data_IF_487222115100
#
_entry.id   IF_487222115100
#
_cell.length_a   1.000
_cell.length_b   1.000
_cell.length_c   1.000
_cell.angle_alpha   90.00
_cell.angle_beta   90.00
_cell.angle_gamma   90.00
#
_symmetry.space_group_name_H-M   'P 1'
#
loop_
_entity.id
_entity.type
_entity.pdbx_description
1 polymer ?
#
# COMPACT_ATOMS: atom_id res chain seq x y z
N UNK A 1 -11.84 39.01 -23.69
CA UNK A 1 -11.85 38.17 -24.55
C UNK A 1 -10.46 38.05 -25.79
N UNK A 2 -10.22 36.82 -25.70
CA UNK A 2 -9.83 35.31 -25.28
C UNK A 2 -8.35 34.98 -25.28
N UNK A 3 -8.15 34.10 -24.63
CA UNK A 3 -7.63 32.74 -24.55
C UNK A 3 -8.00 32.42 -23.47
N UNK A 4 -8.86 31.42 -23.08
CA UNK A 4 -9.23 31.01 -22.24
C UNK A 4 -8.52 29.40 -23.04
N UNK A 5 -7.19 29.00 -22.66
CA UNK A 5 -6.97 27.77 -23.28
C UNK A 5 -7.62 26.80 -22.43
N UNK A 6 -8.17 26.38 -23.32
CA UNK A 6 -9.23 24.88 -22.78
C UNK A 6 -7.92 23.88 -23.09
N UNK A 7 -7.01 23.61 -22.05
CA UNK A 7 -6.74 22.52 -22.10
C UNK A 7 -7.60 21.07 -21.88
N UNK A 8 -7.86 20.71 -22.59
CA UNK A 8 -8.15 19.22 -22.99
C UNK A 8 -8.06 18.27 -21.56
N UNK A 9 -9.01 18.12 -21.05
CA UNK A 9 -8.58 16.98 -19.78
C UNK A 9 -7.72 15.99 -19.78
N UNK A 10 -6.25 16.36 -19.82
CA UNK A 10 -5.28 15.19 -20.03
C UNK A 10 -5.48 14.28 -19.04
N UNK A 11 -5.74 14.74 -17.38
CA UNK A 11 -5.44 13.60 -16.79
C UNK A 11 -6.77 12.79 -16.83
N UNK A 12 -8.00 12.98 -17.52
CA UNK A 12 -8.91 12.21 -17.52
C UNK A 12 -9.02 11.49 -19.16
N UNK A 13 -8.19 11.91 -19.88
CA UNK A 13 -7.68 10.92 -21.32
C UNK A 13 -6.89 10.15 -20.74
N UNK A 14 -5.48 10.32 -19.74
CA UNK A 14 -4.75 9.31 -19.10
C UNK A 14 -5.43 8.31 -18.28
N UNK A 15 -6.34 8.99 -17.41
CA UNK A 15 -6.89 8.00 -16.22
C UNK A 15 -8.01 7.17 -17.14
N UNK A 16 -8.84 7.48 -18.16
CA UNK A 16 -9.50 6.48 -19.08
C UNK A 16 -8.90 5.68 -19.69
N UNK A 17 -7.21 6.30 -20.14
CA UNK A 17 -7.00 4.90 -21.31
C UNK A 17 -5.80 3.94 -20.28
N UNK A 18 -5.44 4.32 -19.21
CA UNK A 18 -4.89 3.85 -18.27
C UNK A 18 -5.62 2.84 -17.18
N UNK A 19 -7.14 3.21 -17.50
CA UNK A 19 -8.30 2.55 -16.62
C UNK A 19 -7.62 0.96 -16.31
N UNK A 20 -7.51 0.17 -16.72
CA UNK A 20 -7.47 -1.50 -16.63
C UNK A 20 -6.07 -1.13 -15.64
N UNK A 21 -5.21 -0.26 -15.52
CA UNK A 21 -3.82 -0.56 -14.82
C UNK A 21 -4.60 0.20 -13.20
N UNK A 22 -4.74 1.32 -13.05
CA UNK A 22 -5.21 2.16 -11.86
C UNK A 22 -6.20 1.16 -11.31
N UNK A 23 -7.23 1.10 -11.73
CA UNK A 23 -8.32 -0.01 -11.11
C UNK A 23 -8.19 -1.47 -10.27
N UNK A 24 -6.76 -2.26 -11.47
CA UNK A 24 -6.70 -3.41 -11.14
C UNK A 24 -5.21 -2.85 -9.66
N UNK A 25 -4.64 -1.97 -9.25
CA UNK A 25 -4.06 -1.48 -8.57
C UNK A 25 -4.80 -0.79 -6.97
N UNK A 26 -5.72 -0.51 -7.62
CA UNK A 26 -6.20 0.56 -6.80
C UNK A 26 -7.22 -0.55 -5.73
N UNK A 27 -7.59 -2.36 -6.18
CA UNK A 27 -8.61 -3.24 -5.87
C UNK A 27 -7.57 -3.55 -5.17
N UNK A 28 -6.35 -3.82 -5.74
CA UNK A 28 -4.86 -4.94 -4.65
C UNK A 28 -4.79 -3.72 -3.33
N UNK A 29 -4.88 -2.67 -3.15
CA UNK A 29 -4.01 -1.26 -2.07
C UNK A 29 -5.03 -1.27 -0.85
N UNK A 30 -6.64 -1.73 -1.90
CA UNK A 30 -7.64 -1.43 -0.68
C UNK A 30 -8.52 -2.72 -0.87
N UNK A 31 -7.27 -4.05 -1.02
CA UNK A 31 -8.32 -5.01 -0.51
C UNK A 31 -8.67 -5.41 0.68
N UNK A 32 -10.41 -6.28 1.06
CA UNK A 32 -10.87 -6.44 2.26
C UNK A 32 -11.45 -7.53 2.59
N UNK A 33 -10.94 -8.53 1.71
CA UNK A 33 -10.90 -9.72 1.62
C UNK A 33 -10.66 -10.58 2.24
N UNK A 34 -11.48 -11.83 2.76
CA UNK A 34 -10.55 -13.11 2.78
C UNK A 34 -11.08 -14.62 1.97
N UNK A 35 -12.28 -14.26 1.63
CA UNK A 35 -13.19 -14.94 0.98
C UNK A 35 -12.51 -15.48 -0.18
N UNK A 36 -12.15 -16.61 -0.56
CA UNK A 36 -11.74 -17.35 -1.31
C UNK A 36 -11.85 -17.37 -3.05
N UNK A 37 -13.26 -17.08 -3.16
CA UNK A 37 -14.01 -16.75 -4.72
C UNK A 37 -14.08 -15.21 -5.14
N UNK A 38 -13.70 -14.44 -4.24
CA UNK A 38 -13.76 -13.03 -4.18
C UNK A 38 -12.13 -12.50 -4.65
N UNK A 39 -11.09 -13.68 -3.89
CA UNK A 39 -10.06 -13.44 -4.19
C UNK A 39 -9.39 -14.02 -5.74
N UNK A 40 -10.32 -15.61 -6.00
CA UNK A 40 -10.21 -15.68 -7.74
C UNK A 40 -10.92 -14.94 -8.57
N UNK A 41 -11.71 -13.93 -8.54
CA UNK A 41 -12.14 -13.14 -9.34
C UNK A 41 -11.33 -11.78 -9.49
N UNK A 42 -10.77 -11.24 -8.11
CA UNK A 42 -9.31 -10.36 -8.26
C UNK A 42 -8.60 -11.22 -8.75
N UNK A 43 -8.30 -12.32 -9.13
CA UNK A 43 -6.88 -13.12 -9.91
C UNK A 43 -7.20 -13.02 -11.54
N UNK A 44 -8.79 -13.31 -11.52
CA UNK A 44 -9.04 -13.25 -13.11
C UNK A 44 -8.53 -12.29 -13.48
N UNK A 45 -9.09 -10.79 -12.73
CA UNK A 45 -8.83 -9.48 -13.60
C UNK A 45 -7.38 -9.38 -12.87
N UNK A 46 -6.68 -9.33 -12.69
CA UNK A 46 -5.28 -9.52 -12.97
C UNK A 46 -4.61 -10.21 -14.05
N UNK A 47 -5.00 -11.49 -13.94
CA UNK A 47 -4.99 -12.51 -15.15
C UNK A 47 -5.42 -11.66 -16.54
N UNK A 48 -6.19 -11.43 -16.71
CA UNK A 48 -6.69 -10.81 -18.27
C UNK A 48 -6.15 -9.42 -18.03
N UNK A 49 -6.80 -8.27 -17.24
CA UNK A 49 -5.75 -6.93 -17.53
C UNK A 49 -4.57 -6.65 -17.58
N UNK A 50 -3.88 -7.59 -17.07
CA UNK A 50 -2.27 -7.18 -16.89
C UNK A 50 -1.51 -8.24 -17.53
N UNK A 51 -1.59 -9.56 -17.27
CA UNK A 51 -0.53 -10.79 -17.74
C UNK A 51 -0.84 -11.31 -18.85
N UNK A 52 -2.09 -11.67 -19.37
CA UNK A 52 -2.58 -11.87 -20.78
C UNK A 52 -2.59 -11.67 -21.95
N UNK A 53 -2.73 -10.02 -21.38
CA UNK A 53 -2.46 -8.95 -22.43
C UNK A 53 -0.96 -8.77 -22.64
N UNK A 54 0.19 -9.13 -22.11
CA UNK A 54 1.28 -9.03 -22.24
C UNK A 54 1.80 -7.86 -21.58
N UNK A 55 1.05 -7.28 -21.01
CA UNK A 55 1.42 -5.64 -20.30
C UNK A 55 2.37 -6.06 -19.34
N UNK A 56 2.49 -7.11 -18.60
CA UNK A 56 2.76 -7.78 -17.14
C UNK A 56 3.30 -8.94 -16.95
N UNK A 57 4.87 -8.57 -16.89
CA UNK A 57 5.16 -9.99 -16.62
C UNK A 57 4.52 -10.90 -15.13
N UNK A 58 4.63 -12.10 -15.14
CA UNK A 58 3.71 -12.87 -13.96
C UNK A 58 4.76 -13.03 -12.87
N UNK A 59 5.91 -12.72 -12.55
CA UNK A 59 7.12 -12.71 -11.40
C UNK A 59 7.25 -11.61 -10.80
N UNK A 60 6.37 -10.07 -11.88
CA UNK A 60 6.96 -8.81 -11.31
C UNK A 60 5.37 -8.15 -10.59
N UNK A 61 4.11 -8.80 -10.97
CA UNK A 61 3.10 -8.90 -10.77
C UNK A 61 3.10 -9.40 -9.34
N UNK A 62 3.72 -10.99 -8.60
CA UNK A 62 3.80 -11.45 -7.56
C UNK A 62 4.35 -10.56 -6.83
N UNK A 63 5.55 -10.29 -7.26
CA UNK A 63 6.53 -9.16 -6.21
C UNK A 63 5.58 -8.08 -5.81
N UNK A 64 5.09 -7.36 -6.80
CA UNK A 64 4.42 -6.16 -5.94
C UNK A 64 3.10 -6.69 -5.40
N UNK A 65 2.35 -7.99 -5.69
CA UNK A 65 1.27 -8.48 -4.77
C UNK A 65 2.38 -8.31 -3.30
N UNK A 66 3.59 -8.90 -3.15
CA UNK A 66 4.22 -8.90 -1.42
C UNK A 66 4.60 -7.84 -1.04
N UNK A 67 4.97 -6.66 -2.18
CA UNK A 67 5.04 -5.40 -1.78
C UNK A 67 4.04 -4.79 -0.75
N UNK A 68 3.15 -4.99 -0.94
CA UNK A 68 1.54 -4.74 -0.07
C UNK A 68 1.22 -4.88 1.43
N UNK A 69 2.10 -6.12 1.77
CA UNK A 69 1.80 -6.36 2.39
C UNK A 69 2.09 -6.05 3.78
N UNK A 70 3.17 -5.49 3.95
CA UNK A 70 3.57 -4.40 4.98
C UNK A 70 2.58 -3.03 4.73
N UNK A 71 1.63 -2.89 3.98
CA UNK A 71 0.69 -1.52 4.08
C UNK A 71 -0.51 -1.71 4.10
N UNK A 72 -0.77 -3.39 4.37
CA UNK A 72 -2.50 -3.60 4.54
C UNK A 72 -2.32 -5.33 5.32
N UNK A 73 -1.07 -5.64 5.96
CA UNK A 73 -0.87 -6.69 6.55
C UNK A 73 -2.10 -7.79 7.31
N UNK A 74 -3.18 -6.89 7.44
CA UNK A 74 -4.36 -7.82 7.97
C UNK A 74 -4.57 -8.71 6.90
N UNK A 75 -4.33 -8.63 5.64
CA UNK A 75 -4.96 -9.49 4.47
C UNK A 75 -3.87 -10.08 4.37
N UNK A 76 -2.66 -10.23 4.78
CA UNK A 76 -1.61 -11.24 4.19
C UNK A 76 -2.02 -12.44 4.03
N UNK A 77 -2.89 -13.36 4.31
CA UNK A 77 -2.95 -14.67 3.68
C UNK A 77 -3.85 -14.47 2.12
N UNK A 78 -4.65 -13.48 2.14
CA UNK A 78 -5.03 -13.01 0.85
C UNK A 78 -4.32 -12.63 0.09
N UNK A 79 -3.06 -12.00 0.32
CA UNK A 79 -2.00 -11.65 -0.62
C UNK A 79 -1.05 -12.76 -0.96
N UNK A 80 -0.77 -13.78 -0.09
CA UNK A 80 0.03 -15.08 0.00
C UNK A 80 -0.84 -16.09 -1.25
N UNK A 81 -2.24 -15.91 -1.09
CA UNK A 81 -3.20 -16.79 -2.16
C UNK A 81 -3.32 -16.08 -3.18
N UNK A 82 -3.33 -15.16 -3.57
CA UNK A 82 -2.70 -14.33 -4.82
C UNK A 82 -1.89 -14.60 -5.34
N UNK A 83 -0.61 -14.77 -4.78
CA UNK A 83 0.35 -14.63 -5.40
C UNK A 83 0.80 -16.51 -5.63
N UNK A 84 0.38 -17.35 -4.71
CA UNK A 84 -0.30 -18.70 -5.10
C UNK A 84 -0.50 -18.99 -6.58
N UNK A 85 -2.01 -18.35 -6.81
CA UNK A 85 -2.39 -17.93 -7.78
C UNK A 85 -1.59 -18.02 -8.91
N UNK A 86 -0.99 -16.79 -9.27
CA UNK A 86 -0.17 -16.27 -10.43
C UNK A 86 0.71 -17.61 -10.79
N UNK A 87 1.23 -17.91 -9.42
CA UNK A 87 2.04 -19.01 -9.28
C UNK A 87 2.51 -20.58 -9.80
N UNK A 88 1.14 -20.76 -9.77
CA UNK A 88 0.39 -22.13 -10.53
C UNK A 88 -0.10 -21.96 -11.49
N UNK A 89 -0.51 -21.19 -11.94
CA UNK A 89 -0.94 -20.64 -13.44
C UNK A 89 0.40 -20.60 -14.34
N UNK A 90 1.33 -19.65 -13.56
CA UNK A 90 2.39 -19.28 -14.63
C UNK A 90 3.71 -20.39 -14.54
N UNK A 91 4.28 -21.05 -15.32
CA UNK A 91 5.30 -21.62 -14.98
C UNK A 91 6.94 -20.21 -14.89
N UNK A 92 6.99 -20.02 -13.54
CA UNK A 92 7.59 -19.00 -13.06
C UNK A 92 9.35 -19.86 -13.11
N UNK A 93 10.56 -18.84 -13.67
CA UNK A 93 11.68 -19.78 -14.31
C UNK A 93 11.99 -20.11 -12.31
N UNK A 94 13.07 -21.08 -12.40
CA UNK A 94 13.25 -21.80 -11.45
C UNK A 94 14.43 -20.74 -10.60
N UNK A 95 14.90 -19.74 -10.76
CA UNK A 95 15.30 -18.75 -9.87
C UNK A 95 14.71 -17.73 -9.91
N UNK A 96 13.80 -17.59 -10.78
CA UNK A 96 12.60 -16.47 -9.90
C UNK A 96 11.52 -17.09 -8.56
N UNK A 97 11.47 -18.42 -9.47
CA UNK A 97 10.44 -19.36 -8.39
C UNK A 97 11.56 -18.93 -7.00
N UNK A 98 12.49 -19.36 -6.40
CA UNK A 98 13.34 -19.68 -5.45
C UNK A 98 13.11 -17.95 -5.20
N UNK A 99 13.43 -17.22 -5.47
CA UNK A 99 13.00 -15.97 -4.50
C UNK A 99 11.53 -15.27 -4.78
N UNK A 100 10.70 -16.01 -5.41
CA UNK A 100 9.50 -15.88 -4.64
C UNK A 100 8.74 -16.70 -3.87
N UNK A 101 9.46 -17.79 -3.73
CA UNK A 101 9.17 -18.93 -3.08
C UNK A 101 9.77 -18.24 -1.72
N UNK A 102 10.76 -17.64 -1.44
CA UNK A 102 11.83 -17.44 -0.42
C UNK A 102 10.75 -16.23 0.46
N UNK A 103 10.42 -15.53 -0.27
CA UNK A 103 9.23 -14.00 -0.21
C UNK A 103 7.91 -14.46 0.29
N UNK A 104 7.58 -15.46 0.01
CA UNK A 104 6.29 -16.18 -0.09
C UNK A 104 6.88 -17.20 1.57
N UNK A 105 7.57 -17.82 2.24
CA UNK A 105 7.85 -18.29 2.93
C UNK A 105 8.52 -17.50 3.93
N UNK A 106 9.35 -16.60 3.87
CA UNK A 106 9.30 -15.48 4.58
C UNK A 106 8.30 -14.81 5.09
N UNK A 107 7.29 -14.33 4.52
CA UNK A 107 5.69 -14.16 5.04
C UNK A 107 5.22 -14.89 5.75
N UNK A 108 5.00 -16.34 5.59
CA UNK A 108 4.75 -17.82 5.92
C UNK A 108 5.75 -17.96 7.37
N UNK A 109 6.37 -17.86 7.61
CA UNK A 109 7.31 -17.81 8.71
C UNK A 109 7.09 -16.77 9.79
N UNK A 110 6.86 -15.48 9.47
CA UNK A 110 6.36 -14.51 9.85
C UNK A 110 4.74 -15.36 10.55
N UNK A 111 4.50 -15.66 9.51
CA UNK A 111 3.13 -16.27 9.61
C UNK A 111 3.04 -17.83 10.73
N UNK A 112 3.82 -18.27 11.27
CA UNK A 112 4.09 -19.38 11.32
C UNK A 112 5.09 -19.36 12.54
N UNK A 113 4.39 -19.55 13.59
CA UNK A 113 5.24 -20.20 14.69
C UNK A 113 4.44 -21.10 15.53
N UNK A 114 3.67 -21.88 14.99
CA UNK A 114 2.92 -23.30 15.28
C UNK A 114 3.40 -24.30 14.03
N UNK A 115 4.24 -25.12 14.14
CA UNK A 115 4.40 -26.20 14.31
C UNK A 115 3.49 -27.32 13.48
N UNK A 116 3.02 -27.69 12.71
CA UNK A 116 1.99 -28.69 11.88
C UNK A 116 2.14 -28.65 10.64
N UNK A 117 2.59 -29.16 9.41
CA UNK A 117 2.81 -29.10 7.84
C UNK A 117 1.49 -30.51 7.97
N UNK A 118 0.67 -30.30 7.18
CA UNK A 118 -0.33 -30.87 6.67
C UNK A 118 -1.95 -30.73 6.61
N UNK A 119 -2.49 -30.09 7.27
CA UNK A 119 -3.93 -29.92 7.33
C UNK A 119 -4.12 -28.06 7.50
N UNK A 120 -4.58 -28.06 5.97
CA UNK A 120 -4.63 -26.40 5.78
C UNK A 120 -6.40 -26.36 6.06
N UNK A 121 -7.03 -26.81 6.90
CA UNK A 121 -8.23 -26.28 7.06
C UNK A 121 -8.60 -25.77 8.14
N UNK A 122 -8.66 -24.65 8.05
CA UNK A 122 -8.55 -23.28 9.29
C UNK A 122 -7.76 -22.65 10.05
N UNK A 123 -6.04 -22.10 9.26
CA UNK A 123 -5.61 -21.00 10.03
C UNK A 123 -6.26 -19.90 10.15
N UNK A 124 -7.08 -19.55 11.27
CA UNK A 124 -7.16 -17.86 10.50
C UNK A 124 -6.56 -17.00 10.74
N UNK A 125 -6.66 -15.60 10.01
CA UNK A 125 -5.49 -14.84 9.98
C UNK A 125 -5.16 -14.03 11.58
N UNK A 126 -6.41 -14.10 12.16
CA UNK A 126 -5.71 -14.18 13.60
C UNK A 126 -4.19 -14.59 14.23
N UNK A 127 -3.85 -15.57 14.32
CA UNK A 127 -2.88 -16.64 14.67
C UNK A 127 -1.15 -16.13 13.67
N UNK A 128 -1.78 -15.69 12.97
CA UNK A 128 -0.49 -15.00 11.62
C UNK A 128 0.15 -14.05 11.81
N UNK A 129 -0.02 -13.31 12.53
CA UNK A 129 0.78 -11.95 12.69
C UNK A 129 1.00 -11.57 14.26
N UNK A 130 0.85 -12.08 15.16
CA UNK A 130 0.63 -11.54 16.64
C UNK A 130 1.43 -13.21 17.23
N UNK A 131 2.24 -13.56 18.35
CA UNK A 131 2.01 -14.11 19.08
C UNK A 131 1.23 -14.45 19.65
N UNK A 132 0.57 -15.66 19.87
CA UNK A 132 -0.58 -16.10 20.29
C UNK A 132 -1.03 -15.44 21.72
N UNK A 133 -0.14 -15.20 22.91
CA UNK A 133 0.15 -15.22 24.22
C UNK A 133 -0.70 -13.35 24.39
N UNK A 134 -0.55 -12.73 23.34
CA UNK A 134 -1.05 -11.03 23.01
C UNK A 134 -2.17 -10.62 21.82
N UNK A 135 -3.22 -11.65 22.82
CA UNK A 135 -4.58 -11.48 22.10
C UNK A 135 -5.17 -10.07 22.02
N UNK A 136 -4.34 -8.75 22.39
CA UNK A 136 -4.56 -7.67 21.94
C UNK A 136 -4.35 -6.64 20.68
N UNK A 137 -3.13 -7.08 19.80
CA UNK A 137 -3.57 -6.50 18.49
C UNK A 137 -4.50 -7.23 17.46
N UNK A 138 -4.87 -8.94 17.91
CA UNK A 138 -5.59 -9.16 16.87
C UNK A 138 -6.81 -8.35 17.17
N UNK A 139 -7.02 -8.16 18.55
CA UNK A 139 -8.13 -6.99 18.67
C UNK A 139 -8.10 -5.83 18.44
N UNK A 140 -7.27 -5.04 18.25
CA UNK A 140 -7.00 -3.94 17.56
C UNK A 140 -7.07 -4.02 15.97
N UNK A 141 -6.50 -5.02 15.70
CA UNK A 141 -6.22 -5.54 14.09
C UNK A 141 -7.86 -5.47 13.63
N UNK A 142 -8.89 -6.09 14.27
CA UNK A 142 -10.21 -6.40 13.62
C UNK A 142 -11.38 -5.09 14.10
N UNK A 143 -10.80 -4.20 14.94
CA UNK A 143 -11.66 -3.38 15.79
C UNK A 143 -12.26 -4.04 16.52
N UNK A 144 -12.34 -5.20 17.12
CA UNK A 144 -12.71 -6.09 18.27
C UNK A 144 -13.00 -5.36 19.64
N UNK A 145 -14.36 -4.33 19.72
CA UNK A 145 -13.97 -3.71 20.87
C UNK A 145 -14.48 -4.27 22.23
N UNK A 146 -14.98 -4.81 22.16
CA UNK A 146 -15.22 -6.18 23.39
C UNK A 146 -14.24 -6.98 24.20
N UNK A 147 -13.37 -7.69 22.97
CA UNK A 147 -12.56 -8.01 23.50
C UNK A 147 -11.13 -6.93 24.10
N UNK A 148 -11.22 -6.05 22.73
CA UNK A 148 -10.19 -5.05 23.46
C UNK A 148 -10.59 -4.37 25.03
N UNK A 149 -11.48 -4.00 25.57
CA UNK A 149 -12.17 -4.29 26.44
C UNK A 149 -11.38 -4.88 27.43
N UNK A 150 -11.89 -5.98 27.82
CA UNK A 150 -11.75 -6.91 28.61
C UNK A 150 -10.10 -7.26 28.99
N UNK A 151 -9.44 -6.95 28.09
CA UNK A 151 -7.96 -7.32 28.07
C UNK A 151 -7.33 -5.88 28.57
N UNK A 152 -8.10 -5.07 28.30
CA UNK A 152 -7.60 -3.42 28.95
C UNK A 152 -7.60 -3.80 30.48
N UNK A 153 -8.88 -4.35 31.09
CA UNK A 153 -8.93 -4.77 32.75
C UNK A 153 -8.70 -5.89 33.24
N UNK A 154 -7.43 -7.14 32.61
CA UNK A 154 -6.69 -7.40 32.78
C UNK A 154 -6.03 -6.71 33.75
N UNK A 155 -5.40 -7.73 34.81
CA UNK A 155 -4.06 -7.56 36.35
C UNK A 155 -2.95 -7.71 35.45
N UNK A 156 -2.11 -6.57 35.57
CA UNK A 156 -0.88 -6.52 34.56
C UNK A 156 -0.86 -5.83 33.01
N UNK A 157 -2.30 -5.43 32.96
CA UNK A 157 -2.56 -4.75 31.39
C UNK A 157 -1.56 -3.43 30.89
N UNK A 158 -0.18 -3.61 30.43
CA UNK A 158 0.49 -2.63 30.07
C UNK A 158 -0.18 -1.52 29.31
N UNK A 159 -0.64 -0.52 29.27
CA UNK A 159 -0.95 0.92 28.52
C UNK A 159 0.28 1.25 27.87
N UNK A 160 1.06 1.41 28.04
CA UNK A 160 2.32 1.54 27.37
C UNK A 160 3.15 0.89 26.61
N UNK A 161 2.66 -0.47 26.42
CA UNK A 161 3.28 -1.54 26.17
C UNK A 161 2.77 -1.23 24.38
N UNK A 162 4.09 -1.95 23.40
CA UNK A 162 4.79 -1.57 22.10
C UNK A 162 4.94 -2.90 21.26
N UNK A 163 4.66 -2.81 20.19
CA UNK A 163 4.49 -4.01 19.34
C UNK A 163 5.92 -3.25 18.59
N UNK A 164 7.00 -4.46 18.46
CA UNK A 164 7.67 -4.32 17.09
C UNK A 164 8.00 -5.75 16.24
N UNK A 165 7.83 -5.11 15.22
CA UNK A 165 7.43 -6.29 13.84
C UNK A 165 7.85 -5.51 12.92
N UNK A 166 8.52 -6.63 11.87
CA UNK A 166 9.30 -6.29 10.84
C UNK A 166 8.41 -6.14 9.68
N UNK A 167 6.92 -6.73 9.81
CA UNK A 167 6.04 -7.07 9.22
C UNK A 167 5.07 -5.46 8.98
N UNK A 168 5.35 -4.22 9.00
CA UNK A 168 4.89 -2.78 9.52
C UNK A 168 5.82 -2.03 8.68
N UNK A 169 5.68 -1.19 8.41
CA UNK A 169 5.91 0.14 7.53
C UNK A 169 7.22 0.92 8.19
N UNK A 170 8.58 0.92 7.64
CA UNK A 170 9.92 1.27 8.37
C UNK A 170 10.15 0.66 9.49
N UNK A 171 11.45 -0.33 9.02
CA UNK A 171 11.46 -0.97 9.64
C UNK A 171 12.75 -0.54 10.89
N UNK A 172 12.60 -1.09 12.27
CA UNK A 172 12.92 -0.36 13.43
C UNK A 172 12.52 0.47 14.31
N UNK A 173 10.93 0.72 13.88
CA UNK A 173 9.83 1.43 15.12
C UNK A 173 9.20 0.02 15.77
N UNK A 174 8.87 0.70 16.81
CA UNK A 174 8.22 0.51 18.14
C UNK A 174 6.60 1.22 18.24
N UNK A 175 5.21 -0.14 17.68
CA UNK A 175 3.85 0.78 17.78
C UNK A 175 3.22 1.07 18.81
N UNK A 176 2.95 2.00 19.70
CA UNK A 176 1.85 1.86 20.70
C UNK A 176 0.39 1.24 20.35
N UNK A 177 -0.06 1.12 21.30
CA UNK A 177 -1.82 0.79 20.62
C UNK A 177 -2.45 1.71 20.05
N UNK A 178 -2.26 2.74 20.30
CA UNK A 178 -2.81 3.99 19.42
C UNK A 178 -2.91 4.10 18.33
N UNK A 179 -1.31 3.67 17.65
CA UNK A 179 -0.59 3.76 16.48
C UNK A 179 -1.04 2.61 15.59
N UNK A 180 -1.22 1.47 16.20
CA UNK A 180 -1.68 0.40 15.77
C UNK A 180 -3.21 0.79 15.43
N UNK A 181 -3.85 1.50 16.43
CA UNK A 181 -5.41 1.43 16.11
C UNK A 181 -5.65 2.57 14.84
N UNK A 182 -4.34 3.43 14.70
CA UNK A 182 -4.29 4.44 13.36
C UNK A 182 -4.22 3.42 11.55
N UNK A 183 -3.11 2.94 12.11
CA UNK A 183 -2.90 2.00 10.86
C UNK A 183 -3.83 1.06 10.58
N UNK A 184 -4.21 0.24 11.75
CA UNK A 184 -5.72 -0.77 10.83
C UNK A 184 -6.76 -0.25 10.65
N UNK A 185 -7.10 1.20 11.04
CA UNK A 185 -8.33 2.21 11.01
C UNK A 185 -9.03 1.70 12.47
N UNK A 186 -8.90 1.20 13.26
CA UNK A 186 -9.62 0.66 14.15
C UNK A 186 -10.34 1.62 15.42
N UNK A 187 -11.19 1.96 15.15
CA UNK A 187 -12.11 3.55 15.50
C UNK A 187 -12.53 3.27 16.72
N UNK A 188 -13.13 2.12 17.40
CA UNK A 188 -13.68 1.88 18.64
C UNK A 188 -11.93 1.33 19.32
N UNK A 189 -11.54 0.55 19.55
CA UNK A 189 -10.28 0.59 19.93
C UNK A 189 -9.83 1.85 20.18
N UNK A 190 -9.67 2.72 19.05
CA UNK A 190 -8.82 4.29 19.39
C UNK A 190 -9.26 5.18 20.28
N UNK A 191 -11.15 5.00 19.62
CA UNK A 191 -11.62 6.06 21.01
C UNK A 191 -11.63 5.55 22.11
N UNK A 192 -11.61 4.35 22.61
CA UNK A 192 -11.41 3.77 24.16
C UNK A 192 -10.38 4.35 24.04
N UNK A 193 -9.23 4.04 24.01
CA UNK A 193 -7.99 4.63 24.44
C UNK A 193 -8.00 6.40 24.63
N UNK A 194 -8.29 6.75 24.20
CA UNK A 194 -8.38 8.22 24.34
C UNK A 194 -9.51 8.63 25.24
N UNK A 195 -10.52 7.93 25.19
CA UNK A 195 -11.52 7.84 26.62
C UNK A 195 -11.04 7.97 27.78
N UNK A 196 -10.76 6.41 27.70
CA UNK A 196 -10.20 5.80 29.20
C UNK A 196 -8.83 6.19 29.44
N UNK A 197 -7.44 6.26 28.94
CA UNK A 197 -6.28 6.26 28.88
C UNK A 197 -5.91 7.51 28.73
N UNK A 198 -6.53 8.92 28.50
CA UNK A 198 -5.87 9.83 27.64
C UNK A 198 -4.89 9.17 26.47
N UNK A 199 -4.62 8.57 25.93
CA UNK A 199 -3.38 7.74 25.09
C UNK A 199 -3.13 9.23 24.08
N UNK A 200 -1.75 9.54 24.07
CA UNK A 200 -1.61 10.75 23.48
C UNK A 200 -1.17 10.75 21.68
N UNK A 201 -1.54 11.75 21.33
CA UNK A 201 -1.91 11.42 19.84
C UNK A 201 -0.35 11.66 19.49
N UNK A 202 0.80 10.67 18.69
CA UNK A 202 1.49 10.76 17.90
C UNK A 202 1.43 11.28 16.86
N UNK A 203 2.38 11.81 16.13
CA UNK A 203 2.67 12.13 14.68
C UNK A 203 2.34 10.89 14.16
N UNK A 204 3.30 9.71 14.38
CA UNK A 204 2.83 8.15 13.32
C UNK A 204 1.14 7.95 13.46
N UNK A 205 0.44 8.49 14.35
CA UNK A 205 -1.09 8.26 14.48
C UNK A 205 -1.47 9.56 13.95
N UNK A 206 -1.06 10.59 13.31
CA UNK A 206 -2.12 11.22 11.97
C UNK A 206 -0.85 10.58 10.95
N UNK A 207 0.08 9.96 10.59
CA UNK A 207 0.08 9.32 9.96
C UNK A 207 0.22 8.06 9.09
N UNK A 208 -0.39 7.38 10.16
CA UNK A 208 -1.21 5.76 9.65
C UNK A 208 -2.53 6.31 9.37
N UNK A 209 -3.03 7.31 10.14
CA UNK A 209 -4.50 7.40 9.93
C UNK A 209 -4.55 7.42 8.67
N UNK A 210 -3.80 8.17 7.48
CA UNK A 210 -3.88 8.18 5.96
C UNK A 210 -3.96 6.67 5.75
N UNK A 211 -3.36 5.91 6.16
CA UNK A 211 -3.20 4.97 5.58
C UNK A 211 -4.53 3.59 6.41
N UNK A 212 -4.68 3.67 7.01
CA UNK A 212 -5.77 2.98 8.01
C UNK A 212 -7.03 3.49 7.16
N UNK A 213 -7.33 4.65 6.61
CA UNK A 213 -8.49 5.04 5.90
C UNK A 213 -9.93 5.68 6.53
N UNK A 214 -9.38 5.47 8.22
CA UNK A 214 -10.75 5.76 8.90
C UNK A 214 -11.02 7.46 8.93
N UNK A 215 -11.60 8.11 8.51
CA UNK A 215 -11.51 9.16 8.50
C UNK A 215 -12.04 10.24 9.87
N UNK A 216 -12.95 9.02 10.88
CA UNK A 216 -12.69 9.58 12.22
C UNK A 216 -11.39 9.55 12.91
N UNK A 217 -10.69 8.57 12.92
CA UNK A 217 -9.24 8.98 13.35
C UNK A 217 -8.41 9.69 12.56
N UNK A 218 -8.34 10.33 11.51
CA UNK A 218 -7.79 11.03 10.81
C UNK A 218 -8.28 12.45 11.07
N UNK A 219 -9.22 12.77 11.17
CA UNK A 219 -10.21 14.05 11.76
C UNK A 219 -9.93 14.36 12.84
N UNK A 220 -9.37 13.14 13.76
CA UNK A 220 -9.18 13.81 15.36
C UNK A 220 -7.60 14.00 15.33
N UNK A 221 -6.44 12.68 14.54
CA UNK A 221 -5.66 13.43 14.60
C UNK A 221 -5.26 14.52 14.49
N UNK A 222 -6.13 15.13 13.55
CA UNK A 222 -5.83 16.29 12.69
C UNK A 222 -5.72 17.61 13.78
N UNK A 223 -6.78 17.26 14.57
CA UNK A 223 -6.75 18.61 15.79
C UNK A 223 -5.89 18.26 16.34
N UNK A 224 -4.75 17.97 16.70
CA UNK A 224 -3.41 17.79 17.62
C UNK A 224 -1.98 17.68 16.81
N UNK A 225 -1.85 17.25 15.43
CA UNK A 225 -0.96 17.13 14.79
C UNK A 225 -0.82 17.98 12.90
N UNK A 226 -0.13 18.69 12.63
CA UNK A 226 -0.21 19.09 10.86
C UNK A 226 0.45 18.23 10.38
N UNK A 227 -0.04 17.68 9.28
CA UNK A 227 0.72 16.66 8.23
C UNK A 227 1.98 17.04 7.87
N UNK A 228 2.37 15.80 7.36
CA UNK A 228 3.78 15.79 6.90
C UNK A 228 3.80 15.19 5.18
N UNK A 229 5.22 14.92 4.93
CA UNK A 229 5.53 14.43 4.06
C UNK A 229 4.99 13.11 4.06
N UNK A 230 5.00 12.09 5.11
CA UNK A 230 4.92 10.72 5.58
C UNK A 230 3.42 10.66 5.18
N UNK A 231 2.78 11.84 5.92
CA UNK A 231 0.57 11.33 5.56
C UNK A 231 0.93 11.65 3.96
N UNK A 232 1.53 12.45 3.08
CA UNK A 232 1.17 12.31 1.62
C UNK A 232 1.80 10.95 1.12
N UNK A 233 3.25 10.56 1.63
CA UNK A 233 3.27 8.75 1.31
C UNK A 233 2.02 7.76 1.57
N UNK A 234 1.78 8.07 2.81
CA UNK A 234 0.65 7.07 3.08
C UNK A 234 -0.44 7.03 2.77
N UNK A 235 -1.05 8.42 2.73
CA UNK A 235 -2.05 8.64 1.49
C UNK A 235 -2.03 8.40 0.02
N UNK A 236 -0.77 8.26 -0.85
CA UNK A 236 -0.25 7.55 -1.47
C UNK A 236 -0.75 5.58 -1.94
N UNK A 237 -0.14 5.41 -0.59
CA UNK A 237 0.39 4.01 -0.58
C UNK A 237 -0.98 3.13 -0.12
N UNK A 238 -1.92 4.33 0.10
CA UNK A 238 -3.23 3.81 0.40
C UNK A 238 -4.11 3.38 -0.59
N UNK A 239 -3.42 4.22 -1.77
CA UNK A 239 -4.65 4.07 -3.01
C UNK A 239 -5.51 5.60 -3.29
N UNK A 240 -5.75 6.41 -2.26
CA UNK A 240 -7.07 7.11 -2.08
C UNK A 240 -7.06 8.15 -2.60
N UNK A 241 -7.03 8.53 -3.60
CA UNK A 241 -7.27 9.88 -4.34
C UNK A 241 -7.79 11.10 -3.28
N UNK A 242 -8.58 10.86 -3.13
CA UNK A 242 -9.24 11.78 -2.17
C UNK A 242 -7.95 12.45 -1.16
N UNK A 243 -7.23 11.14 -0.79
CA UNK A 243 -6.70 11.89 0.92
C UNK A 243 -5.75 12.49 0.04
N UNK A 244 -5.51 12.00 -1.01
CA UNK A 244 -3.90 12.43 -1.72
C UNK A 244 -4.38 14.27 -2.36
N UNK A 245 -4.82 14.05 -2.81
CA UNK A 245 -5.77 15.37 -3.20
C UNK A 245 -6.08 16.60 -1.91
N UNK A 246 -6.58 15.78 -0.95
CA UNK A 246 -6.99 16.81 0.08
C UNK A 246 -5.83 17.67 0.94
N UNK A 247 -4.88 16.46 0.89
CA UNK A 247 -3.19 16.77 1.43
C UNK A 247 -2.56 17.98 0.36
N UNK A 248 -2.69 17.64 -0.48
CA UNK A 248 -1.85 18.73 -1.50
C UNK A 248 -2.65 20.10 -1.77
N UNK A 249 -4.10 19.73 -1.91
CA UNK A 249 -4.88 21.31 -1.48
C UNK A 249 -5.08 22.34 -0.11
N UNK A 250 -5.09 21.32 1.04
CA UNK A 250 -5.30 21.91 2.11
C UNK A 250 -4.24 22.13 2.79
N UNK A 251 -3.03 21.55 2.76
CA UNK A 251 -1.81 21.79 2.95
C UNK A 251 -0.83 21.95 1.91
N UNK A 252 -0.76 22.08 0.84
CA UNK A 252 0.39 22.72 -0.09
C UNK A 252 1.18 21.51 0.22
N UNK A 253 1.08 20.00 0.26
CA UNK A 253 2.14 18.82 0.31
C UNK A 253 2.30 18.16 -0.93
N UNK A 254 3.66 18.46 -1.89
CA UNK A 254 4.03 17.81 -3.04
C UNK A 254 3.62 16.30 -3.04
N UNK A 255 2.83 15.83 -3.96
CA UNK A 255 2.96 14.50 -4.11
C UNK A 255 4.47 13.82 -5.07
N UNK A 256 4.62 12.92 -4.19
CA UNK A 256 6.00 12.32 -4.37
C UNK A 256 6.24 11.16 -5.58
N UNK A 257 6.34 11.25 -6.64
CA UNK A 257 6.76 10.51 -7.97
C UNK A 257 6.81 9.28 -7.93
N UNK A 258 8.21 9.61 -6.77
CA UNK A 258 8.98 7.85 -6.80
C UNK A 258 7.90 7.08 -5.91
N UNK A 259 7.08 7.46 -4.83
CA UNK A 259 6.38 6.47 -3.90
C UNK A 259 4.91 6.47 -4.77
N UNK A 260 4.97 7.15 -5.78
CA UNK A 260 3.70 6.59 -6.76
C UNK A 260 3.93 5.39 -7.40
N UNK A 261 5.50 5.77 -8.11
CA UNK A 261 6.27 5.04 -9.19
C UNK A 261 6.46 3.50 -8.14
N UNK A 262 6.63 3.83 -7.26
CA UNK A 262 7.01 2.29 -6.15
C UNK A 262 6.00 1.36 -5.54
N UNK A 263 4.74 2.42 -5.86
CA UNK A 263 3.48 1.23 -4.98
C UNK A 263 2.96 1.60 -6.02
N UNK A 264 2.73 1.73 -7.73
CA UNK A 264 1.84 1.73 -8.70
C UNK A 264 0.77 2.41 -8.33
N UNK A 265 1.14 3.41 -7.85
CA UNK A 265 0.03 4.68 -7.42
C UNK A 265 -0.22 5.23 -8.95
N UNK A 266 -0.68 5.05 -10.33
CA UNK A 266 -0.40 5.95 -11.35
C UNK A 266 -1.81 6.83 -11.21
N UNK A 267 -3.03 6.68 -10.47
CA UNK A 267 -3.52 7.70 -10.27
C UNK A 267 -3.28 9.21 -9.60
N UNK A 268 -2.45 8.98 -8.46
CA UNK A 268 -1.65 10.01 -7.67
C UNK A 268 -0.64 10.63 -8.85
N UNK A 269 -0.31 9.50 -9.23
CA UNK A 269 0.97 9.92 -10.68
C UNK A 269 0.72 10.63 -11.45
N UNK A 270 -0.54 10.66 -12.24
CA UNK A 270 -1.25 11.59 -12.97
C UNK A 270 -1.77 12.68 -12.62
N UNK A 271 -2.43 12.89 -11.23
CA UNK A 271 -2.25 14.37 -10.25
C UNK A 271 -1.42 14.91 -10.22
N UNK A 272 -0.04 14.06 -10.31
CA UNK A 272 0.84 15.16 -10.01
C UNK A 272 1.10 16.05 -11.15
N UNK A 273 1.27 15.22 -12.00
CA UNK A 273 1.54 15.91 -13.70
C UNK A 273 0.75 16.56 -13.70
N UNK A 274 -0.64 16.49 -13.98
CA UNK A 274 -1.64 17.70 -14.25
C UNK A 274 -1.27 19.00 -12.94
N UNK A 275 -0.66 18.87 -12.12
CA UNK A 275 -0.89 19.99 -11.43
C UNK A 275 0.90 20.82 -11.89
N UNK A 276 1.67 19.75 -12.59
CA UNK A 276 2.92 20.27 -12.11
C UNK A 276 3.46 20.31 -13.89
N UNK A 277 2.67 19.71 -14.50
CA UNK A 277 3.56 19.36 -15.99
C UNK A 277 5.02 19.23 -16.01
N UNK A 278 5.43 18.47 -15.24
CA UNK A 278 6.43 18.07 -15.05
C UNK A 278 7.13 16.79 -16.32
N UNK A 279 6.91 17.53 -17.06
CA UNK A 279 6.60 16.08 -18.19
C UNK A 279 8.60 15.01 -18.53
N UNK A 280 9.15 15.87 -17.79
CA UNK A 280 10.85 15.08 -17.83
C UNK A 280 11.01 14.16 -16.44
N UNK A 281 10.29 14.79 -15.49
CA UNK A 281 10.31 13.91 -14.32
C UNK A 281 9.44 13.05 -14.19
N UNK A 282 8.21 13.16 -14.88
CA UNK A 282 7.39 12.19 -15.60
C UNK A 282 8.07 11.16 -16.17
N UNK A 283 8.70 11.35 -17.15
CA UNK A 283 9.29 10.44 -17.86
C UNK A 283 10.36 9.20 -16.83
N UNK A 284 11.28 9.85 -16.42
CA UNK A 284 11.95 9.28 -15.23
C UNK A 284 11.16 8.26 -14.67
N UNK A 285 9.79 8.53 -14.08
CA UNK A 285 9.54 7.63 -13.47
C UNK A 285 8.63 6.69 -14.23
N UNK A 286 7.92 6.68 -14.92
CA UNK A 286 6.96 6.27 -15.77
C UNK A 286 7.54 4.94 -16.26
N UNK A 287 8.88 4.92 -16.28
CA UNK A 287 9.42 3.60 -16.33
C UNK A 287 8.65 2.31 -15.28
N UNK A 288 8.69 2.84 -14.45
CA UNK A 288 8.33 1.66 -13.52
C UNK A 288 6.82 1.09 -13.37
N UNK A 289 5.62 1.49 -14.03
CA UNK A 289 4.32 1.23 -13.95
C UNK A 289 4.47 0.32 -14.67
N UNK A 290 5.45 -0.06 -15.99
CA UNK A 290 5.05 -1.24 -16.98
C UNK A 290 4.23 -0.96 -18.28
N UNK A 291 4.45 0.55 -18.15
CA UNK A 291 3.50 0.74 -19.59
C UNK A 291 4.39 1.74 -20.82
N UNK A 292 5.08 0.93 -21.23
CA UNK A 292 5.58 1.25 -22.43
C UNK A 292 4.79 2.61 -23.13
N UNK A 293 3.87 2.68 -23.34
CA UNK A 293 2.86 3.86 -24.10
C UNK A 293 2.83 5.04 -23.29
N UNK A 294 3.23 4.95 -21.94
CA UNK A 294 3.24 6.08 -20.91
C UNK A 294 4.51 7.20 -20.76
N UNK A 295 5.59 6.06 -21.40
CA UNK A 295 6.84 6.79 -21.67
C UNK A 295 6.78 7.10 -23.18
N UNK A 296 6.24 7.04 -24.14
CA UNK A 296 5.96 7.06 -25.36
C UNK A 296 5.10 8.81 -25.19
N UNK A 297 4.50 8.87 -24.57
CA UNK A 297 3.24 10.16 -24.20
C UNK A 297 4.05 11.17 -23.92
N UNK A 298 5.01 10.75 -22.42
CA UNK A 298 5.83 12.27 -22.28
C UNK A 298 7.01 12.44 -23.26
N UNK A 299 7.70 11.27 -24.13
CA UNK A 299 8.24 11.60 -24.84
C UNK A 299 8.31 12.10 -26.71
N UNK A 300 6.44 12.04 -27.00
CA UNK A 300 5.68 12.94 -27.96
C UNK A 300 5.38 14.52 -26.72
N UNK A 301 5.29 14.40 -25.88
CA UNK A 301 5.39 15.43 -25.47
C UNK A 301 6.35 16.87 -25.32
N UNK A 302 7.16 16.47 -25.58
CA UNK A 302 9.10 17.13 -25.45
C UNK A 302 9.48 16.65 -24.12
N UNK A 303 9.80 15.25 -23.30
CA UNK A 303 10.22 14.83 -22.46
C UNK A 303 12.13 14.61 -23.01
N UNK A 304 12.72 14.79 -22.48
CA UNK A 304 14.58 14.90 -22.86
C UNK A 304 14.74 13.81 -22.11
N UNK A 305 14.81 12.64 -22.56
CA UNK A 305 15.27 11.47 -22.39
C UNK A 305 16.77 11.43 -21.51
N UNK A 306 17.43 12.24 -21.62
CA UNK A 306 18.47 12.83 -20.74
C UNK A 306 18.31 12.91 -19.52
N UNK A 307 17.23 13.63 -19.61
CA UNK A 307 16.47 14.75 -17.87
C UNK A 307 17.03 13.37 -16.78
N UNK A 308 17.71 13.93 -16.02
CA UNK A 308 17.98 13.12 -14.56
C UNK A 308 17.66 13.77 -13.36
N UNK A 309 17.24 13.18 -12.59
CA UNK A 309 15.87 13.35 -11.10
C UNK A 309 17.37 13.89 -9.86
N UNK A 310 16.59 14.39 -9.01
CA UNK A 310 17.85 14.72 -7.91
C UNK A 310 19.08 13.97 -7.09
N UNK A 311 18.91 12.37 -7.85
CA UNK A 311 19.86 11.88 -7.56
C UNK A 311 21.11 11.49 -8.96
N UNK A 312 20.74 12.26 -9.94
CA UNK A 312 21.63 12.16 -11.05
C UNK A 312 21.10 11.16 -12.25
N UNK A 313 20.19 10.75 -11.85
CA UNK A 313 19.17 9.32 -12.86
C UNK A 313 18.47 9.73 -13.43
N UNK A 314 18.62 9.15 -14.64
CA UNK A 314 17.67 9.09 -15.82
C UNK A 314 16.84 8.56 -15.88
N UNK A 315 15.39 8.08 -16.96
CA UNK A 315 15.18 7.21 -17.21
C UNK A 315 15.63 5.91 -17.68
N UNK A 316 16.26 5.67 -18.19
CA UNK A 316 17.22 4.16 -18.54
C UNK A 316 17.50 4.02 -17.27
N UNK A 317 18.37 4.43 -16.31
CA UNK A 317 19.11 4.11 -14.97
C UNK A 317 17.86 3.54 -14.18
N UNK A 318 16.87 3.88 -14.20
CA UNK A 318 15.55 3.30 -13.36
C UNK A 318 14.79 2.35 -14.14
N UNK A 319 14.67 2.28 -15.21
CA UNK A 319 14.78 1.17 -16.10
C UNK A 319 15.64 -0.10 -15.84
N UNK A 320 16.96 0.49 -16.06
CA UNK A 320 17.78 -0.51 -15.52
C UNK A 320 18.02 -1.49 -14.17
N UNK A 321 17.44 -0.43 -13.14
CA UNK A 321 17.39 -0.64 -11.82
C UNK A 321 15.94 -1.83 -11.75
N UNK A 322 14.89 -1.83 -12.63
CA UNK A 322 13.78 -2.83 -12.34
C UNK A 322 13.91 -3.64 -13.01
N UNK A 323 15.00 -3.95 -14.37
CA UNK A 323 15.09 -5.53 -14.58
C UNK A 323 16.16 -5.94 -14.06
N UNK A 324 16.89 -5.93 -13.59
CA UNK A 324 17.77 -6.32 -12.22
C UNK A 324 17.00 -6.13 -10.74
N UNK A 325 16.68 -7.38 -10.27
CA UNK A 325 16.29 -7.55 -8.87
C UNK A 325 14.74 -8.55 -9.11
#
# INVERSE_FOLDING_TARGET
MSEQDTHPNEFNELRSKYKYYIDTFNTLYQLKTENIEELYSIYKMIKTELIDSKKYPPQRMIKNILDIIPYNNRYITSYLILAEFITDDYQVTEDSKISIEDGILTYKEYSIDLDYANDFEKIESKDLIFDTENAIYPAIMYNDKESFICLTEMVGFDQKQKLTSNLYPDFCSSFSLLELCCYYGAVDCFKFLRTKFNSKITKTCLQYSFLGGNPDIMSECLKYKKPDWKCMKYATISHNIDFVTFLMNEYNLEINRYTCARNNNLESFLVYFDQTNDVNGCLIYSTRFNIPSLCEYFLSHGANINAKDINGQTALHKAAKKIVK
#
